data_IF_241794923139
#
_entry.id   IF_241794923139
#
_cell.length_a   1.000
_cell.length_b   1.000
_cell.length_c   1.000
_cell.angle_alpha   90.00
_cell.angle_beta   90.00
_cell.angle_gamma   90.00
#
_symmetry.space_group_name_H-M   'P 1'
#
loop_
_entity.id
_entity.type
_entity.pdbx_description
1 polymer ?
#
# COMPACT_ATOMS: atom_id res chain seq x y z
N UNK A 1 -24.76 -31.17 -14.21
CA UNK A 1 -24.97 -31.69 -12.71
C UNK A 1 -24.40 -31.09 -11.66
N UNK A 2 -25.79 -29.96 -10.69
CA UNK A 2 -24.69 -29.06 -9.79
C UNK A 2 -24.10 -29.76 -8.38
N UNK A 3 -23.46 -30.80 -8.11
CA UNK A 3 -23.02 -31.06 -6.96
C UNK A 3 -23.19 -29.51 -5.47
N UNK A 4 -24.53 -29.72 -4.74
CA UNK A 4 -24.74 -29.11 -3.47
C UNK A 4 -24.31 -29.89 -2.25
N UNK A 5 -22.94 -29.52 -1.68
CA UNK A 5 -22.70 -30.28 -0.56
C UNK A 5 -23.33 -29.55 1.09
N UNK A 6 -24.35 -30.29 0.96
CA UNK A 6 -25.52 -29.77 2.52
C UNK A 6 -24.74 -30.39 3.26
N UNK A 7 -24.14 -28.39 4.43
CA UNK A 7 -22.97 -29.11 5.34
C UNK A 7 -22.18 -28.32 5.11
N UNK A 8 -21.78 -27.58 4.25
CA UNK A 8 -20.14 -26.47 3.83
C UNK A 8 -20.72 -25.40 4.03
N UNK A 9 -19.94 -25.14 5.01
CA UNK A 9 -19.70 -23.07 5.37
C UNK A 9 -19.16 -23.29 4.69
N UNK A 10 -19.51 -22.34 3.31
CA UNK A 10 -18.50 -21.54 2.87
C UNK A 10 -18.09 -20.06 3.15
N UNK A 11 -17.63 -19.57 3.84
CA UNK A 11 -16.85 -19.00 4.19
C UNK A 11 -16.18 -17.72 2.96
N UNK A 12 -16.75 -17.34 1.92
CA UNK A 12 -16.15 -16.85 0.99
C UNK A 12 -16.00 -15.42 1.49
N UNK A 13 -15.65 -15.20 2.80
CA UNK A 13 -15.31 -13.74 3.25
C UNK A 13 -14.44 -13.30 2.35
N UNK A 14 -14.86 -12.30 1.93
CA UNK A 14 -14.13 -11.28 0.78
C UNK A 14 -13.52 -10.22 1.91
N UNK A 15 -12.76 -10.94 2.81
CA UNK A 15 -12.00 -9.73 3.45
C UNK A 15 -10.46 -9.95 3.26
N UNK A 16 -10.34 -8.65 2.70
CA UNK A 16 -8.93 -8.29 2.50
C UNK A 16 -8.24 -8.09 3.71
N UNK A 17 -6.64 -8.69 3.78
CA UNK A 17 -5.83 -8.24 5.25
C UNK A 17 -4.48 -7.77 4.08
N UNK A 18 -3.79 -7.11 4.02
CA UNK A 18 -2.36 -6.69 4.00
C UNK A 18 -1.97 -6.47 5.18
N UNK A 19 -0.55 -6.90 5.20
CA UNK A 19 1.00 -6.85 5.73
C UNK A 19 2.17 -6.29 5.24
N UNK A 20 2.59 -5.53 5.39
CA UNK A 20 4.18 -5.26 5.19
C UNK A 20 4.70 -4.64 6.61
N UNK A 21 6.00 -5.18 6.79
CA UNK A 21 7.31 -5.26 7.94
C UNK A 21 8.42 -4.39 6.93
N UNK A 22 8.44 -3.12 7.69
CA UNK A 22 9.86 -2.24 7.32
C UNK A 22 10.55 -1.77 8.82
N UNK A 23 11.81 -1.27 8.69
CA UNK A 23 12.58 -0.83 10.10
C UNK A 23 11.65 0.38 10.15
N UNK A 24 11.61 0.97 11.47
CA UNK A 24 11.01 1.98 11.82
C UNK A 24 11.47 3.37 10.82
N UNK A 25 13.03 3.77 10.95
CA UNK A 25 13.72 4.00 9.73
C UNK A 25 13.29 4.03 8.61
N UNK A 26 12.70 3.31 7.49
CA UNK A 26 12.30 3.37 6.58
C UNK A 26 11.05 4.00 6.68
N UNK A 27 10.25 3.30 7.61
CA UNK A 27 8.73 3.84 7.71
C UNK A 27 8.56 5.38 8.19
N UNK A 28 9.44 6.16 8.87
CA UNK A 28 9.58 7.19 8.95
C UNK A 28 9.67 8.24 7.89
N UNK A 29 10.43 7.81 7.09
CA UNK A 29 11.06 8.15 6.07
C UNK A 29 9.59 8.51 4.82
N UNK A 30 9.02 7.13 5.21
CA UNK A 30 7.91 7.10 4.20
C UNK A 30 6.81 7.81 4.60
N UNK A 31 6.82 8.39 5.86
CA UNK A 31 5.58 9.32 6.66
C UNK A 31 6.24 10.49 6.16
N UNK A 32 7.29 10.98 5.99
CA UNK A 32 8.08 12.20 5.41
C UNK A 32 7.74 12.71 4.27
N UNK A 33 7.57 11.76 3.55
CA UNK A 33 7.52 11.75 2.04
C UNK A 33 8.60 11.28 1.02
N UNK A 34 9.95 11.00 1.83
CA UNK A 34 10.86 10.79 1.53
C UNK A 34 11.17 9.38 0.41
N UNK A 35 10.37 8.55 1.10
CA UNK A 35 9.61 7.40 0.74
C UNK A 35 8.35 7.54 -0.74
N UNK A 36 8.03 6.26 -0.90
CA UNK A 36 7.21 5.38 -2.14
C UNK A 36 6.83 4.40 -1.43
N UNK A 37 5.30 3.86 -1.07
CA UNK A 37 5.03 2.72 -1.05
C UNK A 37 4.93 2.22 -2.46
N UNK A 38 5.39 1.51 -2.97
CA UNK A 38 5.13 0.48 -4.11
C UNK A 38 3.56 -0.71 -4.23
N UNK A 39 2.40 -0.43 -4.99
CA UNK A 39 1.55 -1.77 -4.51
C UNK A 39 2.01 -2.81 -5.40
N UNK A 40 2.65 -2.67 -6.13
CA UNK A 40 2.94 -3.86 -7.23
C UNK A 40 3.74 -5.09 -6.42
N UNK A 41 5.10 -4.03 -5.89
CA UNK A 41 5.76 -4.92 -5.04
C UNK A 41 5.89 -4.96 -3.49
N UNK A 42 5.03 -4.37 -3.06
CA UNK A 42 4.80 -4.52 -1.46
C UNK A 42 6.17 -3.84 -1.03
N UNK A 43 6.85 -3.25 -1.58
CA UNK A 43 8.15 -2.27 -1.06
C UNK A 43 7.69 -0.94 -0.99
N UNK A 44 8.96 -0.59 0.08
CA UNK A 44 8.93 1.07 0.29
C UNK A 44 10.24 1.48 -0.01
N UNK A 45 10.56 2.17 -1.98
CA UNK A 45 11.23 2.54 -2.61
C UNK A 45 11.35 3.96 -2.63
N UNK A 46 13.04 4.39 -2.70
CA UNK A 46 13.24 5.87 -2.93
C UNK A 46 12.66 6.50 -4.63
N UNK A 47 12.52 7.59 -4.77
CA UNK A 47 12.14 8.17 -5.88
C UNK A 47 13.35 7.89 -7.28
N UNK A 48 14.30 7.64 -6.77
CA UNK A 48 15.39 6.83 -7.92
C UNK A 48 15.16 5.83 -8.45
N UNK A 49 14.63 4.59 -7.11
CA UNK A 49 14.51 3.48 -8.14
C UNK A 49 13.21 3.36 -8.88
N UNK A 50 12.41 4.51 -8.94
CA UNK A 50 11.63 4.87 -10.05
C UNK A 50 11.65 5.16 -11.37
N UNK A 51 11.41 4.34 -12.43
CA UNK A 51 12.03 4.76 -13.84
C UNK A 51 11.40 6.15 -14.09
N UNK A 52 12.48 6.65 -14.51
CA UNK A 52 12.00 7.81 -14.56
C UNK A 52 10.91 8.17 -15.37
N UNK A 53 10.38 7.43 -16.81
CA UNK A 53 8.96 8.26 -16.98
C UNK A 53 7.84 8.00 -16.13
N UNK A 54 8.11 7.35 -14.86
CA UNK A 54 6.88 7.71 -13.79
C UNK A 54 7.11 8.29 -12.96
N UNK A 55 8.95 9.07 -13.03
CA UNK A 55 8.41 10.18 -11.74
C UNK A 55 8.14 11.24 -11.70
N UNK A 56 8.10 11.76 -12.96
CA UNK A 56 6.81 13.43 -13.53
C UNK A 56 5.67 13.00 -13.26
N UNK A 57 6.05 11.69 -12.72
CA UNK A 57 3.84 11.37 -12.16
C UNK A 57 3.69 11.52 -10.84
N UNK A 58 5.01 11.43 -10.22
CA UNK A 58 5.15 11.16 -8.59
C UNK A 58 4.98 12.41 -7.83
N UNK A 59 6.18 13.11 -8.32
CA UNK A 59 6.01 14.40 -8.27
C UNK A 59 5.07 15.75 -9.12
N UNK A 60 4.04 15.86 -8.17
CA UNK A 60 3.11 16.45 -8.86
C UNK A 60 2.99 17.80 -9.41
N UNK A 61 3.20 17.43 -11.02
CA UNK A 61 4.00 18.87 -12.28
C UNK A 61 2.60 19.27 -12.41
N UNK A 62 1.97 20.42 -12.23
CA UNK A 62 0.85 21.57 -12.50
C UNK A 62 0.08 20.93 -13.39
N UNK A 63 1.28 20.41 -14.67
CA UNK A 63 0.71 19.79 -15.86
C UNK A 63 -0.32 18.33 -15.91
N UNK A 64 -0.33 17.57 -14.71
CA UNK A 64 -1.01 16.31 -14.36
C UNK A 64 -2.70 16.30 -14.53
N UNK A 65 -3.27 17.39 -14.42
CA UNK A 65 -4.77 17.92 -14.48
C UNK A 65 -4.74 17.66 -15.84
N UNK A 66 -4.51 17.50 -17.00
CA UNK A 66 -4.90 17.74 -17.83
C UNK A 66 -5.44 16.25 -18.52
N UNK A 67 -4.68 14.99 -17.91
CA UNK A 67 -5.20 13.71 -18.12
C UNK A 67 -5.32 12.79 -16.92
N UNK A 68 -6.45 12.77 -16.68
CA UNK A 68 -7.39 12.11 -15.70
C UNK A 68 -6.72 10.83 -15.83
N UNK A 69 -7.15 10.08 -16.70
CA UNK A 69 -6.19 8.46 -16.86
C UNK A 69 -5.13 8.07 -16.41
N UNK A 70 -4.77 8.93 -17.00
CA UNK A 70 -3.17 8.45 -16.31
C UNK A 70 -2.31 9.10 -14.70
N UNK A 71 -3.51 9.87 -14.38
CA UNK A 71 -3.17 10.32 -12.38
C UNK A 71 -4.33 9.23 -11.88
N UNK A 72 -4.92 8.93 -12.48
CA UNK A 72 -5.83 7.62 -11.74
C UNK A 72 -4.87 6.32 -11.33
N UNK A 73 -4.38 5.77 -12.70
CA UNK A 73 -3.19 4.87 -13.32
C UNK A 73 -2.26 5.21 -12.04
N UNK A 74 -1.70 5.79 -11.53
CA UNK A 74 -0.50 6.21 -11.26
C UNK A 74 -0.91 6.32 -9.60
N UNK A 75 -1.44 7.40 -9.13
CA UNK A 75 -1.89 7.21 -7.77
C UNK A 75 -2.35 5.78 -7.35
N UNK A 76 -2.93 4.90 -8.34
CA UNK A 76 -3.05 3.63 -8.06
C UNK A 76 -1.68 2.11 -7.64
N UNK A 77 -0.19 3.47 -7.91
CA UNK A 77 0.69 2.33 -8.05
C UNK A 77 1.44 2.40 -7.05
N UNK A 78 2.01 4.00 -6.76
CA UNK A 78 3.35 4.54 -5.82
C UNK A 78 2.11 5.49 -4.58
N UNK A 79 1.87 4.98 -3.08
CA UNK A 79 1.29 5.14 -2.59
C UNK A 79 2.35 6.13 -1.42
N UNK A 80 1.85 7.33 -1.24
CA UNK A 80 2.65 8.09 -0.61
C UNK A 80 1.74 7.32 1.08
N UNK A 81 2.22 7.92 2.45
CA UNK A 81 1.60 7.68 3.78
C UNK A 81 0.22 8.01 3.43
N UNK A 82 -0.12 9.08 3.14
CA UNK A 82 -0.92 9.78 3.04
C UNK A 82 -2.16 8.95 2.35
N UNK A 83 -1.66 8.45 1.02
CA UNK A 83 -2.20 8.40 -0.04
C UNK A 83 -2.94 6.54 0.23
N UNK A 84 -2.13 5.76 1.08
CA UNK A 84 -1.96 4.23 1.53
C UNK A 84 -3.09 3.86 2.21
N UNK A 85 -4.18 3.20 1.42
CA UNK A 85 -5.32 1.98 1.88
C UNK A 85 -5.98 3.53 1.71
N UNK A 86 -5.98 4.42 0.72
CA UNK A 86 -7.39 5.00 0.29
C UNK A 86 -8.73 4.43 -0.14
N UNK A 87 -8.50 3.43 0.16
CA UNK A 87 -9.76 2.78 -0.14
C UNK A 87 -10.90 2.85 0.81
N UNK A 88 -11.98 3.68 0.28
CA UNK A 88 -12.90 4.24 1.33
C UNK A 88 -13.83 3.20 2.21
N UNK A 89 -13.13 1.70 1.75
CA UNK A 89 -14.03 0.65 2.61
C UNK A 89 -13.16 -0.50 3.42
N UNK A 90 -11.54 -0.11 3.75
CA UNK A 90 -10.90 -0.79 4.53
C UNK A 90 -10.16 0.29 5.61
N UNK A 91 -10.10 -0.43 6.45
CA UNK A 91 -8.95 0.03 7.25
C UNK A 91 -7.78 -0.04 7.42
N UNK A 92 -6.82 1.07 7.87
CA UNK A 92 -5.57 0.95 7.74
C UNK A 92 -4.47 1.22 9.56
N UNK A 93 -3.87 -0.04 9.34
CA UNK A 93 -3.08 -0.07 10.75
C UNK A 93 -1.41 0.24 10.69
N UNK A 94 -1.00 0.43 11.78
CA UNK A 94 0.51 0.28 12.31
C UNK A 94 0.46 -0.15 13.44
N UNK A 95 1.70 -0.87 13.66
CA UNK A 95 2.60 -1.19 15.36
C UNK A 95 3.95 -1.34 14.73
N UNK A 96 4.43 -0.43 15.73
CA UNK A 96 6.13 -0.44 16.06
C UNK A 96 5.96 -1.84 17.28
N UNK A 97 7.19 -2.12 17.12
CA UNK A 97 7.79 -3.29 17.58
C UNK A 97 9.87 -3.54 17.57
N UNK A 98 9.96 -4.22 18.50
CA UNK A 98 11.14 -4.76 18.52
C UNK A 98 11.91 -6.01 18.32
N UNK A 99 12.24 -6.68 17.67
CA UNK A 99 12.77 -7.44 17.26
C UNK A 99 13.53 -8.35 18.72
N UNK A 100 13.59 -9.65 18.71
CA UNK A 100 14.99 -10.37 19.73
C UNK A 100 16.34 -9.58 19.68
N UNK A 101 16.69 -9.23 18.40
CA UNK A 101 17.82 -8.61 18.35
C UNK A 101 18.19 -7.30 18.29
N UNK A 102 17.10 -7.18 18.70
CA UNK A 102 17.09 -5.64 18.82
C UNK A 102 16.63 -4.26 18.15
N UNK A 103 16.19 -4.81 16.89
CA UNK A 103 16.58 -4.03 15.57
C UNK A 103 14.61 -3.79 15.60
N UNK A 104 14.75 -2.30 15.48
CA UNK A 104 13.13 -1.38 15.50
C UNK A 104 12.36 -1.11 14.34
N UNK A 105 11.34 -1.97 14.13
CA UNK A 105 10.47 -2.21 13.31
C UNK A 105 8.72 -1.84 13.11
N UNK A 106 8.43 -1.81 12.16
CA UNK A 106 6.59 -1.16 11.96
C UNK A 106 5.97 -2.24 10.88
N UNK A 107 5.38 -2.88 12.02
CA UNK A 107 4.25 -3.65 10.87
C UNK A 107 2.91 -2.76 10.70
N UNK A 108 2.83 -2.78 9.05
CA UNK A 108 1.61 -1.94 8.87
C UNK A 108 0.60 -2.40 7.70
N UNK A 109 -0.69 -2.23 7.15
CA UNK A 109 -1.25 -2.63 6.09
C UNK A 109 -2.67 -2.23 6.25
N UNK A 110 -3.52 -3.10 5.53
CA UNK A 110 -5.07 -2.50 5.84
C UNK A 110 -5.97 -3.60 5.58
N UNK A 111 -6.79 -4.01 6.46
CA UNK A 111 -7.88 -5.39 7.02
C UNK A 111 -9.38 -4.25 6.47
N UNK A 112 -10.15 -5.45 5.90
CA UNK A 112 -11.75 -4.76 6.13
C UNK A 112 -12.39 -5.88 5.12
N UNK A 113 -13.44 -5.22 4.55
CA UNK A 113 -14.35 -5.60 3.88
C UNK A 113 -14.67 -4.81 2.76
N UNK A 114 -14.59 -5.14 1.37
CA UNK A 114 -14.81 -4.67 -0.10
C UNK A 114 -15.34 -5.74 -0.68
#
# INVERSE_FOLDING_TARGET
MKVIRAGVFETNSSSTHSICICTEEEFDKWKNGELYYDDYSGKIISLEEIPLEERRLVVLDEDAEENEDLYDEIMDAKATYQTFGYEGCLEWYNKKFTTPSGDKMVAFGWYGYC
#
